data_IF_901494418079
#
_entry.id   IF_901494418079
#
_cell.length_a   1.000
_cell.length_b   1.000
_cell.length_c   1.000
_cell.angle_alpha   90.00
_cell.angle_beta   90.00
_cell.angle_gamma   90.00
#
_symmetry.space_group_name_H-M   'P 1'
#
loop_
_entity.id
_entity.type
_entity.pdbx_description
1 polymer ?
#
# COMPACT_ATOMS: atom_id res chain seq x y z
N UNK A 1 5.89 -1.68 19.27
CA UNK A 1 6.29 -0.09 19.50
C UNK A 1 5.25 0.77 18.97
N UNK A 2 5.10 2.00 19.31
CA UNK A 2 4.26 2.98 18.76
C UNK A 2 4.74 4.43 18.02
N UNK A 3 3.96 4.01 16.59
CA UNK A 3 4.67 5.93 16.11
C UNK A 3 3.04 6.41 16.22
N UNK A 4 2.89 7.90 16.83
CA UNK A 4 2.31 8.36 16.72
C UNK A 4 2.05 9.90 16.32
N UNK A 5 1.60 10.27 14.99
CA UNK A 5 1.78 11.67 14.54
C UNK A 5 3.10 11.88 13.61
N UNK A 6 3.48 11.01 13.61
CA UNK A 6 5.30 11.03 12.42
C UNK A 6 4.44 11.88 10.69
N UNK A 7 5.08 12.12 10.92
CA UNK A 7 5.17 13.41 9.11
C UNK A 7 6.83 13.09 8.52
N UNK A 8 6.38 12.69 7.24
CA UNK A 8 7.91 12.97 6.08
C UNK A 8 7.24 13.54 4.59
N UNK A 9 8.41 14.33 4.43
CA UNK A 9 8.23 15.10 3.13
C UNK A 9 8.76 13.90 2.32
N UNK A 10 7.97 13.94 0.66
CA UNK A 10 8.53 13.08 -0.17
C UNK A 10 9.63 14.00 -0.73
N UNK A 11 10.58 12.79 -1.84
CA UNK A 11 10.03 11.21 -2.27
C UNK A 11 11.30 10.11 -1.44
N UNK A 12 10.47 9.29 -1.26
CA UNK A 12 11.10 8.08 -0.92
C UNK A 12 11.45 8.06 1.18
N UNK A 13 10.17 8.34 1.22
CA UNK A 13 9.68 8.56 2.53
C UNK A 13 8.31 8.07 3.00
N UNK A 14 8.61 6.96 4.07
CA UNK A 14 7.33 6.96 4.77
C UNK A 14 6.38 7.73 5.76
N UNK A 15 6.11 8.16 6.47
CA UNK A 15 5.49 9.18 7.21
C UNK A 15 6.24 8.58 8.06
N UNK A 16 6.48 7.62 8.73
CA UNK A 16 6.67 7.54 10.17
C UNK A 16 8.18 6.47 9.49
N UNK A 17 8.19 5.48 8.69
CA UNK A 17 9.30 4.52 8.47
C UNK A 17 9.76 4.70 7.25
N UNK A 18 11.32 4.62 6.39
CA UNK A 18 11.84 4.45 5.10
C UNK A 18 13.05 3.47 5.71
N UNK A 19 12.75 2.52 4.76
CA UNK A 19 13.85 1.48 4.52
C UNK A 19 14.21 0.77 3.12
N UNK A 20 15.38 0.45 3.70
CA UNK A 20 16.09 0.22 2.15
C UNK A 20 17.14 -1.20 2.54
N UNK A 21 16.13 -1.93 1.84
CA UNK A 21 16.29 -3.47 2.20
C UNK A 21 17.81 -3.74 1.03
N UNK A 22 19.17 -4.02 1.26
CA UNK A 22 20.01 -3.95 0.18
C UNK A 22 20.37 -5.17 -0.34
N UNK A 23 19.72 -6.37 0.64
CA UNK A 23 20.19 -7.50 0.14
C UNK A 23 19.27 -8.86 1.19
N UNK A 24 19.43 -10.04 0.58
CA UNK A 24 18.06 -10.77 1.22
C UNK A 24 19.19 -11.66 2.69
N UNK A 25 20.42 -11.00 2.99
CA UNK A 25 20.70 -11.65 3.99
C UNK A 25 20.52 -10.33 5.45
N UNK A 26 20.35 -9.02 4.62
CA UNK A 26 18.95 -8.08 5.42
C UNK A 26 18.08 -8.59 6.26
N UNK A 27 18.16 -8.58 7.30
CA UNK A 27 16.39 -8.45 7.89
C UNK A 27 15.28 -7.39 8.03
N UNK A 28 14.53 -7.21 7.55
CA UNK A 28 13.41 -6.36 8.37
C UNK A 28 12.40 -7.05 9.13
N UNK A 29 12.52 -6.47 10.16
CA UNK A 29 11.47 -7.50 11.23
C UNK A 29 10.41 -6.41 12.26
N UNK A 30 8.98 -5.92 11.43
CA UNK A 30 8.64 -4.94 12.31
C UNK A 30 7.69 -5.37 13.09
N UNK A 31 7.08 -5.72 14.12
CA UNK A 31 6.20 -6.76 15.06
C UNK A 31 5.52 -6.33 16.13
N UNK A 32 4.38 -6.36 16.15
CA UNK A 32 3.61 -5.68 17.71
C UNK A 32 4.00 -4.12 17.58
N UNK A 33 3.66 -3.54 16.07
CA UNK A 33 3.92 -2.19 16.45
C UNK A 33 2.45 -1.69 15.72
N UNK A 34 2.29 -0.25 16.04
CA UNK A 34 1.06 0.45 16.17
C UNK A 34 1.86 1.95 15.19
N UNK A 35 1.08 2.17 14.07
CA UNK A 35 1.42 3.58 13.36
C UNK A 35 -0.44 4.55 12.96
N UNK A 36 -0.19 5.16 14.32
CA UNK A 36 -1.67 6.46 14.42
C UNK A 36 -0.80 7.76 13.56
N UNK A 37 -1.68 8.11 12.91
CA UNK A 37 -1.93 10.09 12.51
C UNK A 37 -0.70 9.96 11.94
N UNK A 38 -0.27 8.72 10.93
CA UNK A 38 1.24 9.31 10.17
C UNK A 38 0.83 9.83 8.80
N UNK A 39 1.96 10.50 8.68
CA UNK A 39 1.55 11.06 6.98
C UNK A 39 3.13 11.62 6.32
N UNK A 40 2.24 11.28 4.86
CA UNK A 40 3.72 11.87 3.96
C UNK A 40 2.86 12.72 3.16
N UNK A 41 4.13 13.97 3.54
CA UNK A 41 3.88 15.74 3.09
C UNK A 41 4.44 15.56 1.63
N UNK A 42 3.68 16.32 0.79
CA UNK A 42 4.26 16.56 -0.49
C UNK A 42 5.17 17.35 -0.46
N UNK A 43 6.38 16.73 -1.37
CA UNK A 43 7.24 17.78 -1.39
C UNK A 43 7.61 18.50 -3.26
N UNK A 44 8.88 18.94 -3.32
CA UNK A 44 9.01 19.60 -4.58
C UNK A 44 8.67 19.37 -5.47
N UNK A 45 9.36 17.73 -5.58
CA UNK A 45 9.52 17.03 -6.92
C UNK A 45 9.12 15.97 -7.09
N UNK A 46 8.00 15.28 -6.10
CA UNK A 46 7.56 14.14 -6.05
C UNK A 46 6.08 14.38 -5.99
N UNK A 47 4.92 13.39 -7.00
CA UNK A 47 3.55 13.75 -7.11
C UNK A 47 2.81 12.64 -6.53
N UNK A 48 3.68 11.47 -6.20
CA UNK A 48 2.42 10.31 -5.83
C UNK A 48 3.21 9.28 -5.21
N UNK A 49 2.67 9.12 -3.88
CA UNK A 49 2.42 7.54 -3.24
C UNK A 49 4.14 7.02 -2.83
N UNK A 50 4.72 7.29 -1.46
CA UNK A 50 5.33 6.61 -0.90
C UNK A 50 5.09 5.83 0.64
N UNK A 51 4.37 5.52 0.85
CA UNK A 51 3.45 5.10 2.08
C UNK A 51 3.17 6.08 3.34
N UNK A 52 2.37 5.86 3.54
CA UNK A 52 1.90 6.84 4.40
C UNK A 52 2.80 6.48 6.16
N UNK A 53 2.46 5.19 6.40
CA UNK A 53 3.31 5.17 7.61
C UNK A 53 4.68 4.84 7.16
N UNK A 54 5.02 3.32 6.44
CA UNK A 54 5.85 2.82 6.01
C UNK A 54 6.55 2.58 4.95
N UNK A 55 7.54 3.04 4.29
CA UNK A 55 8.14 2.92 2.91
C UNK A 55 9.29 1.50 2.73
N UNK A 56 9.17 0.85 1.91
CA UNK A 56 10.52 -0.36 1.92
C UNK A 56 10.73 -0.18 0.57
N UNK A 57 12.28 -0.20 0.43
CA UNK A 57 12.26 0.03 -0.80
C UNK A 57 13.55 -1.67 -1.04
N UNK A 58 13.12 -2.40 -1.68
CA UNK A 58 13.80 -4.01 -2.24
C UNK A 58 14.78 -3.29 -3.43
N UNK A 59 15.92 -3.33 -3.07
CA UNK A 59 17.15 -2.91 -3.97
C UNK A 59 18.28 -4.35 -4.44
N UNK A 60 17.57 -5.36 -4.27
CA UNK A 60 18.12 -6.64 -4.68
C UNK A 60 17.36 -7.46 -5.49
N UNK A 61 17.70 -8.23 -7.10
CA UNK A 61 17.11 -8.59 -7.77
C UNK A 61 17.55 -9.99 -7.56
N UNK A 62 16.75 -11.27 -7.80
CA UNK A 62 15.17 -11.16 -7.64
C UNK A 62 15.30 -11.32 -5.92
N UNK A 63 14.01 -10.46 -5.72
CA UNK A 63 13.46 -10.54 -4.35
C UNK A 63 12.94 -11.66 -3.40
N UNK A 64 13.96 -11.93 -2.96
CA UNK A 64 13.51 -13.18 -2.21
C UNK A 64 13.21 -12.79 -0.84
N UNK A 65 11.53 -13.03 -0.39
CA UNK A 65 10.58 -12.76 0.81
C UNK A 65 10.48 -13.82 1.63
N UNK A 66 11.17 -14.24 2.96
CA UNK A 66 10.71 -15.34 3.57
C UNK A 66 10.61 -14.63 5.00
N UNK A 67 10.07 -15.13 5.96
CA UNK A 67 9.90 -14.99 7.50
C UNK A 67 11.66 -14.20 8.16
N UNK A 68 12.52 -15.29 7.49
CA UNK A 68 13.97 -15.10 7.66
C UNK A 68 14.34 -13.50 7.85
N UNK A 69 13.96 -13.07 6.84
CA UNK A 69 14.42 -12.00 5.95
C UNK A 69 13.84 -10.49 5.87
N UNK A 70 12.22 -10.80 5.90
CA UNK A 70 11.11 -10.12 6.16
C UNK A 70 10.31 -10.24 6.35
N UNK A 71 9.43 -9.68 7.75
CA UNK A 71 8.91 -10.03 8.75
C UNK A 71 7.44 -8.97 9.23
N UNK A 72 6.39 -8.48 8.80
CA UNK A 72 5.82 -7.51 9.42
C UNK A 72 4.64 -7.81 9.68
N UNK A 73 4.55 -8.57 10.72
CA UNK A 73 3.54 -9.20 11.83
C UNK A 73 2.87 -8.08 12.93
N UNK A 74 2.02 -8.42 12.57
CA UNK A 74 0.96 -7.60 13.90
C UNK A 74 1.11 -6.60 14.30
N UNK A 75 0.88 -6.12 12.88
CA UNK A 75 1.13 -4.10 12.77
C UNK A 75 -0.26 -3.86 13.13
N UNK A 76 -0.92 -2.17 13.24
CA UNK A 76 -2.12 -2.17 13.84
C UNK A 76 -1.60 -0.42 13.11
N UNK A 77 -3.11 -0.37 12.12
CA UNK A 77 -2.50 1.30 11.35
C UNK A 77 -4.08 1.95 11.76
N UNK A 78 -3.75 3.46 11.65
CA UNK A 78 -4.79 4.24 12.30
C UNK A 78 -4.58 5.41 12.07
N UNK A 79 -5.60 6.05 10.72
CA UNK A 79 -5.10 7.47 10.39
C UNK A 79 -4.01 7.84 9.54
N UNK A 80 -3.84 7.02 9.02
CA UNK A 80 -1.92 6.83 8.28
C UNK A 80 -2.88 7.36 6.92
N UNK A 81 -1.73 8.35 6.49
CA UNK A 81 -2.04 8.94 4.82
C UNK A 81 -0.97 9.12 4.15
N UNK A 82 -1.18 8.37 2.94
CA UNK A 82 0.37 8.80 1.97
C UNK A 82 -0.89 10.20 0.61
N UNK A 83 0.42 11.02 0.31
CA UNK A 83 -0.11 11.91 -0.84
C UNK A 83 -1.27 10.96 -1.78
N UNK A 84 -1.69 11.71 -2.46
CA UNK A 84 -3.09 10.76 -3.05
C UNK A 84 -3.89 9.30 -2.38
N UNK A 85 -3.28 9.31 -1.33
CA UNK A 85 -4.00 8.44 -0.75
C UNK A 85 -3.39 7.15 -1.23
N UNK A 86 -2.36 6.78 -1.85
CA UNK A 86 -1.14 5.47 -2.49
C UNK A 86 -0.79 5.43 -1.15
N UNK A 87 -0.81 3.80 -0.98
CA UNK A 87 -0.10 3.24 0.14
C UNK A 87 -0.03 3.69 0.92
N UNK A 88 -1.55 4.12 1.99
CA UNK A 88 -1.65 4.78 3.60
C UNK A 88 -1.16 3.97 4.54
N UNK A 89 -0.48 2.98 4.24
CA UNK A 89 0.12 2.32 5.71
C UNK A 89 1.39 1.42 5.20
N UNK A 90 1.34 1.24 4.13
CA UNK A 90 2.59 0.63 3.84
C UNK A 90 2.92 0.37 2.13
N UNK A 91 4.01 0.79 1.49
CA UNK A 91 4.39 1.20 0.12
C UNK A 91 5.60 0.57 0.18
N UNK A 92 5.67 -0.61 -1.04
CA UNK A 92 6.92 -1.56 -1.37
C UNK A 92 7.37 -0.86 -2.99
N UNK A 93 9.05 -0.26 -2.94
CA UNK A 93 9.20 -0.48 -4.35
C UNK A 93 10.31 -1.75 -4.46
N UNK A 94 9.79 -2.66 -5.52
CA UNK A 94 11.01 -3.38 -6.13
C UNK A 94 10.70 -3.55 -7.37
N UNK A 95 11.61 -4.30 -7.95
CA UNK A 95 11.74 -4.81 -8.99
C UNK A 95 10.48 -5.30 -10.25
N UNK A 96 9.58 -6.06 -8.64
CA UNK A 96 8.12 -6.94 -9.47
C UNK A 96 7.71 -7.08 -8.30
N UNK A 97 6.56 -5.77 -8.61
CA UNK A 97 5.66 -5.76 -7.63
C UNK A 97 4.40 -6.41 -6.97
N UNK A 98 4.19 -7.54 -8.10
CA UNK A 98 3.01 -8.67 -8.20
C UNK A 98 4.09 -10.23 -7.70
N UNK A 99 5.23 -10.37 -7.96
CA UNK A 99 5.96 -11.06 -7.47
C UNK A 99 6.29 -10.59 -5.71
N UNK A 100 6.58 -9.35 -5.44
CA UNK A 100 6.63 -9.66 -4.05
C UNK A 100 5.38 -9.43 -2.95
N UNK A 101 4.41 -9.45 -4.11
CA UNK A 101 2.93 -9.04 -3.21
C UNK A 101 2.34 -10.70 -3.20
N UNK A 102 2.92 -11.58 -3.96
CA UNK A 102 3.01 -13.23 -3.79
C UNK A 102 3.53 -13.69 -2.90
N UNK A 103 4.97 -13.47 -2.77
CA UNK A 103 5.62 -13.87 -1.59
C UNK A 103 5.20 -13.54 -0.06
N UNK A 104 5.14 -12.03 -0.40
CA UNK A 104 4.30 -11.96 1.30
C UNK A 104 2.69 -12.42 1.10
N UNK A 105 1.82 -12.98 0.48
CA UNK A 105 0.98 -13.21 0.63
C UNK A 105 1.28 -15.14 1.35
N UNK A 106 1.76 -15.50 0.34
CA UNK A 106 1.94 -17.00 0.21
C UNK A 106 2.38 -17.41 1.86
N UNK A 107 3.64 -16.25 2.26
CA UNK A 107 4.22 -16.36 4.06
C UNK A 107 3.46 -15.90 4.96
N UNK A 108 2.83 -15.57 4.64
CA UNK A 108 2.27 -14.50 5.32
C UNK A 108 3.10 -13.53 5.81
N UNK A 109 3.41 -13.00 5.36
CA UNK A 109 4.75 -12.27 5.62
C UNK A 109 4.11 -10.96 6.47
N UNK A 110 3.08 -10.29 6.04
CA UNK A 110 2.36 -8.82 6.18
C UNK A 110 1.22 -9.67 7.12
N UNK A 111 0.55 -8.83 8.52
CA UNK A 111 0.10 -9.55 9.28
C UNK A 111 -0.61 -8.08 9.89
N UNK A 112 -1.88 -7.57 9.58
CA UNK A 112 -2.68 -6.60 10.31
C UNK A 112 -3.92 -6.51 11.61
N UNK A 113 -3.92 -6.35 12.74
CA UNK A 113 -4.91 -6.38 13.51
C UNK A 113 -5.98 -5.29 13.50
N UNK A 114 -7.07 -5.85 13.50
CA UNK A 114 -7.76 -4.84 13.58
C UNK A 114 -8.77 -4.92 15.12
N UNK A 115 -8.68 -3.92 16.01
CA UNK A 115 -8.55 -3.67 17.73
C UNK A 115 -10.12 -3.41 17.49
N UNK A 116 -10.53 -3.09 16.45
CA UNK A 116 -11.99 -2.92 16.75
C UNK A 116 -13.13 -3.89 16.82
N UNK A 117 -12.45 -4.95 15.98
CA UNK A 117 -13.05 -6.54 16.03
C UNK A 117 -12.08 -7.75 16.33
N UNK A 118 -12.74 -8.72 16.98
CA UNK A 118 -12.72 -9.64 17.63
C UNK A 118 -12.66 -10.57 16.36
N UNK A 119 -11.79 -11.56 16.02
CA UNK A 119 -10.18 -11.96 17.05
C UNK A 119 -9.18 -11.31 17.00
N UNK A 120 -9.60 -9.73 16.74
CA UNK A 120 -8.00 -8.26 16.53
C UNK A 120 -7.50 -9.01 15.00
N UNK A 121 -7.99 -9.72 13.88
CA UNK A 121 -7.08 -10.04 12.96
C UNK A 121 -8.02 -9.50 11.77
N UNK A 122 -7.07 -9.09 10.62
CA UNK A 122 -7.64 -8.44 9.30
C UNK A 122 -8.02 -9.72 8.57
N UNK A 123 -8.27 -11.19 8.11
CA UNK A 123 -8.19 -12.08 7.91
C UNK A 123 -8.38 -11.92 6.30
N UNK A 124 -8.95 -11.08 5.44
CA UNK A 124 -9.14 -10.78 4.27
C UNK A 124 -8.05 -9.92 3.87
N UNK A 125 -7.08 -9.26 4.58
CA UNK A 125 -6.07 -8.50 3.92
C UNK A 125 -5.55 -8.83 2.96
N UNK A 126 -5.23 -9.66 2.42
CA UNK A 126 -4.88 -10.15 0.78
C UNK A 126 -6.18 -10.23 -0.17
N UNK A 127 -7.09 -10.37 0.09
CA UNK A 127 -8.22 -10.46 -0.89
C UNK A 127 -9.42 -9.37 -1.34
N UNK A 128 -9.38 -8.33 -0.12
CA UNK A 128 -10.56 -7.68 0.04
C UNK A 128 -9.85 -6.63 -0.51
N UNK A 129 -10.66 -5.43 -1.59
CA UNK A 129 -10.28 -4.74 -2.52
C UNK A 129 -10.49 -3.13 -1.13
N UNK A 130 -11.14 -3.34 -0.38
CA UNK A 130 -10.75 -2.45 0.70
C UNK A 130 -9.72 -1.94 1.15
N UNK A 131 -8.19 -2.40 1.21
CA UNK A 131 -7.06 -2.38 1.51
C UNK A 131 -6.15 -2.01 0.26
N UNK A 132 -7.02 -1.94 -1.06
CA UNK A 132 -5.81 -1.76 -1.85
C UNK A 132 -5.02 -1.05 -1.92
N UNK A 133 -5.75 0.27 -1.62
CA UNK A 133 -4.80 1.58 -1.55
C UNK A 133 -4.03 1.46 -0.09
N UNK A 134 -4.12 1.03 0.38
CA UNK A 134 -3.00 0.71 2.06
C UNK A 134 -1.91 0.17 1.73
N UNK A 135 -2.11 -0.87 0.97
CA UNK A 135 -0.72 -1.76 0.72
C UNK A 135 -0.87 -1.76 -0.44
N UNK A 136 0.29 -0.55 -1.19
CA UNK A 136 0.24 -0.44 -2.97
C UNK A 136 2.00 -0.74 -2.81
N UNK A 137 2.05 -0.78 -4.05
CA UNK A 137 3.95 -0.77 -4.71
C UNK A 137 4.16 -0.07 -5.82
N UNK A 138 4.96 -0.29 -6.59
CA UNK A 138 5.81 0.18 -7.62
C UNK A 138 7.10 -0.54 -7.99
N UNK A 139 6.91 -1.16 -9.63
CA UNK A 139 8.29 -1.42 -10.21
C UNK A 139 9.37 -0.08 -10.34
N UNK A 140 10.16 -0.50 -9.95
CA UNK A 140 11.52 0.36 -10.45
C UNK A 140 11.52 0.61 -11.62
N UNK A 141 10.92 0.30 -12.89
CA UNK A 141 11.18 0.35 -13.99
C UNK A 141 9.72 1.43 -14.52
N UNK A 142 8.84 1.59 -13.23
CA UNK A 142 8.02 2.60 -13.76
C UNK A 142 8.16 4.00 -13.54
N UNK A 143 9.54 3.94 -12.78
CA UNK A 143 10.05 5.34 -11.73
C UNK A 143 10.41 6.47 -12.02
N UNK A 144 10.68 6.35 -13.48
CA UNK A 144 10.29 7.39 -15.00
C UNK A 144 11.23 8.86 -14.15
N UNK A 145 12.30 8.53 -13.57
CA UNK A 145 12.66 10.05 -12.85
C UNK A 145 11.26 10.44 -12.23
N UNK A 146 11.95 11.27 -11.09
CA UNK A 146 10.73 11.80 -9.50
C UNK A 146 9.34 12.05 -10.03
N UNK A 147 8.66 11.90 -11.10
CA UNK A 147 6.91 11.65 -11.02
C UNK A 147 7.21 10.42 -11.51
N UNK A 148 6.46 9.45 -10.62
CA UNK A 148 5.92 8.24 -11.37
C UNK A 148 4.39 8.99 -11.05
N UNK A 149 3.47 8.15 -12.00
CA UNK A 149 1.87 8.52 -11.91
C UNK A 149 1.81 7.54 -11.09
N UNK A 150 0.09 8.27 -10.80
CA UNK A 150 -0.78 7.29 -9.46
C UNK A 150 -1.13 6.20 -10.06
N UNK A 151 -1.55 5.83 -11.47
CA UNK A 151 -1.60 4.78 -12.15
C UNK A 151 -0.23 4.10 -12.10
N UNK A 152 0.71 4.18 -12.08
CA UNK A 152 1.95 3.25 -12.03
C UNK A 152 2.06 2.70 -10.97
N UNK A 153 1.67 3.07 -9.79
CA UNK A 153 1.64 2.09 -8.59
C UNK A 153 -0.04 1.27 -8.20
N UNK A 154 0.56 0.08 -8.01
CA UNK A 154 -0.07 -1.15 -7.83
C UNK A 154 -0.80 -1.69 -6.53
N UNK A 155 -1.75 -2.22 -6.23
CA UNK A 155 -1.95 -3.00 -4.50
C UNK A 155 -1.20 -4.08 -4.71
N UNK A 156 -0.37 -4.17 -3.65
CA UNK A 156 0.13 -5.55 -3.45
C UNK A 156 -0.08 -6.91 -3.95
N UNK A 157 -1.35 -6.94 -3.80
CA UNK A 157 -2.08 -7.95 -3.54
C UNK A 157 -3.43 -8.26 -4.60
N UNK A 158 -3.35 -6.86 -5.80
CA UNK A 158 -4.16 -7.36 -6.72
C UNK A 158 -4.82 -7.91 -7.40
N UNK A 159 -3.63 -9.46 -7.76
CA UNK A 159 -3.70 -10.93 -8.43
C UNK A 159 -4.69 -11.75 -7.32
N UNK A 160 -4.75 -11.56 -6.12
CA UNK A 160 -5.88 -12.22 -5.30
C UNK A 160 -7.22 -11.58 -5.37
N UNK A 161 -7.51 -10.30 -5.60
CA UNK A 161 -8.66 -9.52 -5.06
C UNK A 161 -9.71 -10.71 -6.14
N UNK A 162 -10.92 -10.11 -5.18
CA UNK A 162 -12.00 -10.80 -5.32
C UNK A 162 -12.94 -9.43 -6.69
N UNK A 163 -12.40 -9.16 -7.36
CA UNK A 163 -13.03 -8.24 -8.51
C UNK A 163 -14.29 -8.14 -8.73
N UNK A 164 -15.40 -7.93 -7.90
CA UNK A 164 -16.39 -7.68 -7.65
C UNK A 164 -16.91 -6.29 -8.08
N UNK A 165 -17.98 -5.64 -9.23
CA UNK A 165 -18.83 -4.72 -9.57
C UNK A 165 -19.40 -4.09 -7.92
N UNK A 166 -18.72 -3.07 -7.43
CA UNK A 166 -18.83 -2.22 -6.24
C UNK A 166 -20.74 -2.46 -6.23
N UNK A 167 -21.55 -3.07 -5.12
CA UNK A 167 -23.01 -2.77 -4.70
C UNK A 167 -23.53 -2.23 -3.65
N UNK A 168 -23.43 -1.28 -3.76
CA UNK A 168 -24.13 -0.07 -4.76
C UNK A 168 -22.77 0.37 -5.27
N UNK A 169 -22.64 1.09 -6.59
CA UNK A 169 -21.93 1.42 -7.16
C UNK A 169 -21.67 3.27 -6.96
N UNK A 170 -21.18 3.80 -6.34
CA UNK A 170 -21.20 5.13 -6.49
C UNK A 170 -20.32 6.04 -7.34
N UNK A 171 -20.96 6.37 -7.85
CA UNK A 171 -20.44 7.58 -9.32
C UNK A 171 -20.79 9.18 -8.41
N UNK A 172 -19.22 10.23 -8.90
CA UNK A 172 -19.38 11.52 -8.10
C UNK A 172 -18.68 12.59 -9.81
N UNK A 173 -19.14 12.69 -10.80
CA UNK A 173 -18.38 13.76 -11.77
C UNK A 173 -18.11 14.55 -11.50
N UNK A 174 -18.52 15.57 -10.21
CA UNK A 174 -17.01 15.94 -9.60
C UNK A 174 -16.02 16.18 -9.23
N UNK A 175 -16.16 15.19 -7.92
CA UNK A 175 -15.16 15.01 -6.92
C UNK A 175 -14.94 13.26 -6.88
N UNK A 176 -14.94 12.57 -7.77
CA UNK A 176 -15.21 10.98 -8.10
C UNK A 176 -13.34 10.98 -8.54
N UNK A 177 -12.55 9.90 -8.18
CA UNK A 177 -11.60 9.93 -9.44
C UNK A 177 -11.73 8.49 -10.33
N UNK A 178 -11.16 8.35 -11.26
CA UNK A 178 -11.09 7.45 -12.28
C UNK A 178 -9.80 6.52 -11.84
N UNK A 179 -10.00 5.58 -10.86
CA UNK A 179 -8.69 4.52 -10.45
C UNK A 179 -9.21 3.24 -10.46
N UNK A 180 -7.95 2.23 -10.30
CA UNK A 180 -8.42 0.96 -10.86
C UNK A 180 -9.41 0.54 -9.95
N UNK A 181 -9.68 0.19 -8.70
CA UNK A 181 -10.61 0.18 -7.75
C UNK A 181 -11.63 0.98 -7.04
N UNK A 182 -11.89 2.16 -7.89
CA UNK A 182 -13.22 3.00 -7.64
C UNK A 182 -14.65 2.32 -7.43
N UNK A 183 -15.37 3.18 -6.95
CA UNK A 183 -17.34 2.45 -7.32
C UNK A 183 -17.50 2.44 -5.96
N UNK A 184 -16.68 2.17 -4.67
CA UNK A 184 -16.78 2.15 -3.29
C UNK A 184 -17.63 3.66 -2.46
N UNK A 185 -18.02 3.46 -1.87
CA UNK A 185 -18.46 4.53 -1.01
C UNK A 185 -17.16 5.59 -0.55
N UNK A 186 -16.09 5.17 -0.04
CA UNK A 186 -14.63 5.32 0.29
C UNK A 186 -14.02 5.97 -0.95
N UNK A 187 -14.05 5.55 -1.97
CA UNK A 187 -13.58 6.17 -3.31
C UNK A 187 -14.48 5.33 -4.56
N UNK A 188 -15.31 6.85 -4.73
CA UNK A 188 -16.13 7.21 -6.17
C UNK A 188 -15.75 7.10 -7.20
N UNK A 189 -15.91 6.62 -8.16
CA UNK A 189 -15.65 6.71 -9.89
C UNK A 189 -15.74 8.37 -10.01
N UNK A 190 -15.17 8.72 -11.20
CA UNK A 190 -15.79 9.76 -11.97
C UNK A 190 -16.77 9.37 -13.03
N UNK A 191 -16.46 8.16 -13.59
CA UNK A 191 -17.56 7.66 -14.85
C UNK A 191 -18.23 6.26 -14.13
N UNK A 192 -18.81 6.01 -14.84
CA UNK A 192 -19.63 4.53 -14.85
C UNK A 192 -19.00 4.06 -15.43
N UNK A 193 -17.78 3.79 -16.22
CA UNK A 193 -17.21 3.14 -17.16
C UNK A 193 -16.33 2.03 -15.58
N UNK A 194 -15.29 3.70 -15.13
CA UNK A 194 -14.49 2.81 -14.12
C UNK A 194 -15.00 2.41 -12.77
N UNK A 195 -16.62 2.35 -12.79
CA UNK A 195 -17.24 1.44 -11.85
C UNK A 195 -17.24 -0.43 -11.91
N UNK A 196 -17.40 -0.41 -13.48
CA UNK A 196 -17.90 -1.82 -13.81
C UNK A 196 -16.58 -2.67 -15.01
N UNK A 197 -15.49 -1.65 -15.31
CA UNK A 197 -14.65 -2.07 -15.78
C UNK A 197 -13.61 -2.48 -14.80
N UNK A 198 -12.49 -2.80 -14.55
CA UNK A 198 -11.33 -2.83 -13.84
C UNK A 198 -10.01 -2.36 -14.61
N UNK A 199 -9.63 -1.21 -14.92
CA UNK A 199 -9.01 -0.67 -15.95
C UNK A 199 -9.57 -0.61 -17.57
N UNK A 200 -10.56 0.09 -17.70
CA UNK A 200 -10.85 0.76 -18.65
C UNK A 200 -10.10 1.28 -19.65
#
# INVERSE_FOLDING_TARGET
>A
VKFNGSSCTQPGSGGAIAIVQRSSYSRISITESTFTNCQTLSGGSSRYGWGGAIYIDIWYNPPTLTAANFNLTDLTFADCTAIENIGNNLHILSDDTTAVGNQIKTGSLITVKDLSNPPYIISDLYTSLQYAYDYMGINYSKIGGVFAQFTDHEPLFDQFFISNVPNPSYIDASNGKDIKFCGGQSSKCKTIKYSTERNP
#
